data_IF_959727988448
#
_entry.id   IF_959727988448
#
_cell.length_a   1.000
_cell.length_b   1.000
_cell.length_c   1.000
_cell.angle_alpha   90.00
_cell.angle_beta   90.00
_cell.angle_gamma   90.00
#
_symmetry.space_group_name_H-M   'P 1'
#
loop_
_entity.id
_entity.type
_entity.pdbx_description
1 polymer ?
#
# COMPACT_ATOMS: atom_id res chain seq x y z
N UNK A 1 -20.93 -17.63 -2.89
CA UNK A 1 -20.53 -16.61 -3.53
C UNK A 1 -19.24 -15.98 -2.77
N UNK A 2 -17.98 -16.35 -3.52
CA UNK A 2 -17.14 -15.21 -2.88
C UNK A 2 -17.23 -14.22 -2.65
N UNK A 3 -17.14 -13.34 -1.19
CA UNK A 3 -17.43 -12.19 -1.20
C UNK A 3 -15.87 -11.67 -1.18
N UNK A 4 -15.77 -10.59 -2.27
CA UNK A 4 -14.95 -10.26 -2.54
C UNK A 4 -14.52 -8.73 -1.87
N UNK A 5 -13.53 -9.15 -0.97
CA UNK A 5 -13.12 -7.95 0.24
C UNK A 5 -12.68 -6.87 -0.30
N UNK A 6 -14.20 -5.67 -0.25
CA UNK A 6 -13.59 -4.44 -0.80
C UNK A 6 -11.91 -3.52 -0.62
N UNK A 7 -11.91 -3.56 0.70
CA UNK A 7 -10.39 -3.17 0.69
C UNK A 7 -9.08 -3.58 -0.37
N UNK A 8 -9.30 -4.73 -0.09
CA UNK A 8 -8.54 -6.12 -1.14
C UNK A 8 -8.65 -5.16 -2.24
N UNK A 9 -9.33 -5.18 -3.04
CA UNK A 9 -9.55 -4.26 -4.21
C UNK A 9 -8.86 -2.97 -4.46
N UNK A 10 -9.33 -2.44 -3.74
CA UNK A 10 -9.24 -1.08 -3.88
C UNK A 10 -7.31 -1.10 -3.13
N UNK A 11 -6.63 -2.18 -2.77
CA UNK A 11 -5.43 -1.37 -2.44
C UNK A 11 -4.59 -1.91 -4.20
N UNK A 12 -5.34 -3.13 -4.79
CA UNK A 12 -4.51 -3.34 -5.56
C UNK A 12 -4.58 -2.66 -6.93
N UNK A 13 -6.22 -1.68 -6.86
CA UNK A 13 -6.07 -0.47 -7.98
C UNK A 13 -4.71 0.32 -7.49
N UNK A 14 -4.91 0.82 -6.31
CA UNK A 14 -4.02 2.07 -6.03
C UNK A 14 -2.46 1.68 -6.18
N UNK A 15 -2.12 0.23 -5.36
CA UNK A 15 -0.92 -0.61 -6.35
C UNK A 15 -0.59 -0.40 -7.40
N UNK A 16 -1.40 -0.63 -8.15
CA UNK A 16 -0.65 -0.67 -10.08
C UNK A 16 -1.19 0.95 -10.55
N UNK A 17 -2.03 1.97 -9.67
CA UNK A 17 -1.96 3.17 -9.90
C UNK A 17 -0.44 4.00 -9.68
N UNK A 18 0.11 3.49 -8.61
CA UNK A 18 1.36 4.08 -7.65
C UNK A 18 2.27 3.72 -9.26
N UNK A 19 2.12 2.38 -8.83
CA UNK A 19 3.55 1.70 -10.42
C UNK A 19 3.47 2.47 -11.44
N UNK A 20 2.37 2.79 -12.16
CA UNK A 20 1.96 3.40 -13.39
C UNK A 20 2.67 4.84 -13.18
N UNK A 21 2.47 5.85 -11.93
CA UNK A 21 2.77 7.07 -12.00
C UNK A 21 4.81 7.55 -11.62
N UNK A 22 4.84 5.83 -11.16
CA UNK A 22 6.44 5.86 -11.02
C UNK A 22 7.44 5.66 -12.16
N UNK A 23 6.30 4.89 -13.37
CA UNK A 23 6.98 4.64 -14.43
C UNK A 23 6.72 6.12 -15.37
N UNK A 24 6.18 6.87 -15.09
CA UNK A 24 5.85 7.92 -15.89
C UNK A 24 6.64 9.35 -15.23
N UNK A 25 7.09 9.46 -14.00
CA UNK A 25 7.54 10.22 -13.17
C UNK A 25 9.03 9.98 -14.03
N UNK A 26 9.81 8.50 -13.85
CA UNK A 26 11.23 7.98 -14.08
C UNK A 26 11.67 8.36 -15.38
N UNK A 27 10.56 8.50 -16.50
CA UNK A 27 10.57 8.39 -17.83
C UNK A 27 10.12 10.34 -17.94
N UNK A 28 10.22 10.68 -17.12
CA UNK A 28 10.06 12.71 -17.45
C UNK A 28 11.67 13.13 -17.53
N UNK A 29 11.29 13.86 -19.26
CA UNK A 29 12.55 14.39 -19.05
C UNK A 29 12.31 15.84 -18.84
N UNK A 30 11.36 16.61 -18.80
CA UNK A 30 11.05 17.74 -18.14
C UNK A 30 10.71 17.97 -16.98
N UNK A 31 11.14 18.84 -15.98
CA UNK A 31 10.25 18.68 -14.54
C UNK A 31 11.25 18.03 -13.49
N UNK A 32 12.28 17.25 -14.00
CA UNK A 32 12.96 15.77 -13.59
C UNK A 32 13.12 15.94 -11.98
N UNK A 33 13.73 17.11 -11.72
CA UNK A 33 13.85 16.44 -10.15
C UNK A 33 12.86 16.89 -9.38
N UNK A 34 11.60 17.52 -9.71
CA UNK A 34 10.22 17.29 -8.60
C UNK A 34 9.25 15.93 -9.54
N UNK A 35 9.61 15.50 -10.83
CA UNK A 35 9.18 14.23 -10.72
C UNK A 35 10.23 13.14 -10.31
N UNK A 36 11.32 13.14 -9.57
CA UNK A 36 12.17 12.26 -9.06
C UNK A 36 12.02 12.23 -7.30
N UNK A 37 11.39 13.64 -7.08
CA UNK A 37 11.54 13.25 -5.56
C UNK A 37 9.53 12.98 -5.84
N UNK A 38 8.57 12.62 -6.37
CA UNK A 38 7.65 12.30 -6.77
C UNK A 38 7.56 10.83 -6.55
N UNK A 39 8.61 10.28 -7.66
CA UNK A 39 9.30 8.76 -7.43
C UNK A 39 9.73 8.36 -6.18
N UNK A 40 10.25 9.12 -5.36
CA UNK A 40 11.29 8.80 -4.64
C UNK A 40 10.01 8.24 -3.12
N UNK A 41 8.99 9.42 -3.14
CA UNK A 41 7.42 9.70 -2.20
C UNK A 41 6.95 8.24 -2.72
N UNK A 42 6.57 8.01 -3.81
CA UNK A 42 5.46 6.80 -4.54
C UNK A 42 6.70 6.08 -4.40
N UNK A 43 7.73 5.74 -4.47
CA UNK A 43 8.18 3.91 -4.05
C UNK A 43 8.09 3.73 -2.47
N UNK A 44 8.16 4.70 -1.90
CA UNK A 44 8.14 4.45 -0.38
C UNK A 44 6.37 4.02 -0.16
N UNK A 45 5.61 4.54 -0.81
CA UNK A 45 4.46 4.20 -0.88
C UNK A 45 3.76 2.96 -1.64
N UNK A 46 4.34 2.21 -2.63
CA UNK A 46 4.42 1.41 -3.18
C UNK A 46 5.38 -0.05 -1.88
N UNK A 47 5.93 0.29 -0.82
CA UNK A 47 6.60 -0.01 -0.37
C UNK A 47 5.71 -1.20 0.44
N UNK A 48 5.00 0.34 1.11
CA UNK A 48 4.05 -0.45 2.42
C UNK A 48 3.03 -1.52 1.67
N UNK A 49 2.29 -0.70 0.50
CA UNK A 49 1.57 -1.76 0.10
C UNK A 49 1.79 -3.08 -0.46
N UNK A 50 3.28 -3.50 -0.82
CA UNK A 50 3.36 -4.42 -0.83
C UNK A 50 3.79 -5.58 0.23
N UNK A 51 4.59 -5.05 1.81
CA UNK A 51 4.37 -5.06 2.72
C UNK A 51 2.74 -5.45 3.16
N UNK A 52 1.64 -5.05 2.57
CA UNK A 52 0.36 -5.10 3.23
C UNK A 52 -0.15 -6.11 2.65
N UNK A 53 0.23 -6.51 1.77
CA UNK A 53 -0.33 -7.74 0.95
C UNK A 53 0.49 -8.98 1.01
N UNK A 54 1.80 -8.75 1.38
CA UNK A 54 2.58 -10.35 2.40
C UNK A 54 1.70 -10.38 3.19
N UNK A 55 1.39 -9.27 4.37
CA UNK A 55 0.62 -9.75 5.48
C UNK A 55 -0.87 -10.21 5.03
N UNK A 56 -1.96 -9.67 4.05
CA UNK A 56 -3.12 -10.14 4.27
C UNK A 56 -3.06 -11.70 3.19
N UNK A 57 -2.11 -12.08 2.62
CA UNK A 57 -1.88 -13.71 2.12
C UNK A 57 -1.47 -14.49 3.47
N UNK A 58 -0.32 -13.81 4.55
CA UNK A 58 0.07 -14.83 5.58
C UNK A 58 -1.23 -14.90 6.52
N UNK A 59 -1.59 -13.77 6.98
CA UNK A 59 -2.69 -13.90 7.77
C UNK A 59 -4.13 -13.66 7.93
N UNK A 60 -4.31 -13.51 6.91
CA UNK A 60 -5.84 -13.62 6.40
C UNK A 60 -6.16 -11.76 5.98
N UNK A 61 -7.10 -11.67 5.79
CA UNK A 61 -7.75 -10.26 5.53
C UNK A 61 -7.70 -8.61 6.07
N UNK A 62 -7.09 -8.00 6.08
CA UNK A 62 -6.48 -6.54 6.96
C UNK A 62 -7.64 -5.59 5.77
N UNK A 63 -8.99 -5.36 6.66
CA UNK A 63 -9.94 -4.70 6.37
C UNK A 63 -10.05 -3.59 7.64
N UNK A 64 -9.88 -2.64 7.33
CA UNK A 64 -10.11 -1.59 8.56
C UNK A 64 -10.23 -0.23 7.99
N UNK A 65 -11.30 0.91 8.72
CA UNK A 65 -11.71 1.72 7.90
C UNK A 65 -10.95 2.75 7.76
N UNK A 66 -9.91 2.67 8.70
CA UNK A 66 -8.55 3.75 8.45
C UNK A 66 -7.67 3.12 7.72
N UNK A 67 -7.31 2.14 7.52
CA UNK A 67 -6.86 1.40 6.40
C UNK A 67 -7.58 1.87 4.99
N UNK A 68 -8.89 1.86 4.51
CA UNK A 68 -10.08 2.26 3.46
C UNK A 68 -9.13 3.99 3.37
N UNK A 69 -9.80 4.37 4.51
CA UNK A 69 -9.59 6.31 4.21
C UNK A 69 -8.00 6.53 4.18
N UNK A 70 -7.22 5.80 4.26
CA UNK A 70 -6.09 5.91 3.47
C UNK A 70 -5.63 5.76 2.43
N UNK A 71 -6.42 4.80 1.78
CA UNK A 71 -6.02 4.28 0.26
C UNK A 71 -6.67 5.09 -0.48
N UNK A 72 -8.00 5.54 0.34
CA UNK A 72 -8.51 6.49 -0.79
C UNK A 72 -7.94 7.79 -0.49
N UNK A 73 -7.37 8.20 0.28
CA UNK A 73 -6.70 9.25 0.38
C UNK A 73 -5.53 9.31 -0.35
N UNK A 74 -4.85 8.42 -0.48
CA UNK A 74 -3.55 8.11 -1.74
C UNK A 74 -3.92 7.41 -3.29
N UNK A 75 -4.76 7.95 -3.43
CA UNK A 75 -5.18 6.85 -4.46
C UNK A 75 -5.94 8.65 -5.03
N UNK A 76 -5.99 9.44 -4.56
CA UNK A 76 -6.67 11.14 -4.81
C UNK A 76 -5.57 11.49 -4.87
N UNK A 77 -4.28 11.31 -4.54
CA UNK A 77 -2.98 11.97 -4.46
C UNK A 77 -2.43 11.36 -5.88
N UNK A 78 -2.41 10.11 -6.20
CA UNK A 78 -2.08 9.44 -7.35
C UNK A 78 -2.53 10.07 -8.61
N UNK A 79 -3.75 10.00 -8.51
CA UNK A 79 -4.87 10.43 -9.89
C UNK A 79 -4.46 11.74 -9.70
N UNK A 80 -4.34 12.84 -8.60
CA UNK A 80 -3.77 14.38 -8.71
C UNK A 80 -2.36 14.49 -9.58
N UNK A 81 -1.65 13.47 -9.61
CA UNK A 81 -0.19 13.95 -9.91
C UNK A 81 -0.08 13.45 -11.45
N UNK A 82 -0.94 12.38 -11.54
CA UNK A 82 -0.32 11.19 -13.42
C UNK A 82 -0.80 12.77 -14.26
N UNK A 83 -1.94 13.22 -14.68
CA UNK A 83 -2.35 14.21 -15.48
C UNK A 83 -0.85 15.16 -15.39
N UNK A 84 -0.48 15.66 -14.00
CA UNK A 84 0.54 16.47 -14.32
C UNK A 84 2.07 15.71 -14.57
N UNK A 85 2.30 14.87 -14.10
CA UNK A 85 3.44 13.98 -15.00
C UNK A 85 3.30 14.15 -16.37
N UNK A 86 1.96 13.56 -16.59
CA UNK A 86 2.01 13.49 -18.67
C UNK A 86 1.95 14.45 -19.06
N UNK A 87 1.62 15.79 -18.45
CA UNK A 87 1.61 17.58 -19.00
C UNK A 87 2.75 17.44 -18.69
N UNK A 88 3.85 17.17 -17.96
CA UNK A 88 5.36 17.82 -18.06
C UNK A 88 6.12 16.65 -19.10
N UNK A 89 5.31 15.47 -19.41
CA UNK A 89 6.21 14.81 -20.78
C UNK A 89 5.78 15.64 -21.86
N UNK A 90 4.63 16.02 -22.05
CA UNK A 90 3.95 16.64 -23.42
C UNK A 90 4.53 18.02 -23.61
N UNK A 91 5.36 18.35 -22.85
CA UNK A 91 6.16 19.84 -23.12
C UNK A 91 7.61 19.57 -23.97
N UNK A 92 7.59 20.42 -25.23
CA UNK A 92 8.23 20.32 -26.38
C UNK A 92 8.99 21.64 -26.13
N UNK A 93 8.38 23.07 -26.06
CA UNK A 93 9.15 23.56 -26.36
C UNK A 93 9.86 24.44 -24.79
N UNK A 94 10.88 24.32 -24.23
CA UNK A 94 11.54 24.45 -23.02
C UNK A 94 11.39 26.31 -22.89
N UNK A 95 11.07 27.10 -24.04
CA UNK A 95 11.10 28.34 -23.73
C UNK A 95 9.87 28.81 -23.86
N UNK A 96 8.83 28.33 -24.34
CA UNK A 96 7.71 29.19 -24.00
C UNK A 96 6.82 28.86 -23.54
N UNK A 97 7.13 27.09 -23.06
CA UNK A 97 6.71 26.57 -21.87
C UNK A 97 7.39 26.80 -20.68
N UNK A 98 8.26 27.82 -20.49
CA UNK A 98 8.41 28.05 -19.43
C UNK A 98 7.88 28.72 -17.73
N UNK A 99 6.62 29.20 -18.27
CA UNK A 99 5.60 29.48 -16.77
C UNK A 99 5.06 28.20 -16.49
N UNK A 100 4.36 27.49 -17.81
CA UNK A 100 3.33 26.45 -17.95
C UNK A 100 4.72 25.27 -17.43
N UNK A 101 6.27 24.98 -17.08
CA UNK A 101 6.85 23.95 -16.56
C UNK A 101 7.07 24.38 -14.76
N UNK A 102 7.47 25.83 -15.03
CA UNK A 102 7.14 26.09 -13.28
C UNK A 102 5.55 25.97 -12.67
N UNK A 103 4.80 25.65 -12.92
CA UNK A 103 3.13 26.06 -12.41
C UNK A 103 3.23 24.12 -12.64
N UNK A 104 3.58 23.44 -13.32
CA UNK A 104 3.87 21.96 -13.40
C UNK A 104 4.47 21.55 -12.35
N UNK A 105 5.82 21.81 -12.13
CA UNK A 105 6.64 21.74 -11.04
C UNK A 105 6.54 21.82 -9.36
N UNK A 106 5.51 22.69 -9.12
CA UNK A 106 5.04 23.55 -8.19
C UNK A 106 3.47 22.36 -7.88
N UNK A 107 2.93 21.99 -9.00
CA UNK A 107 1.98 21.31 -8.61
C UNK A 107 2.46 19.99 -8.33
N UNK A 108 4.01 19.49 -8.87
CA UNK A 108 4.36 17.79 -8.54
C UNK A 108 4.67 18.24 -7.25
N UNK A 109 5.52 18.89 -6.84
CA UNK A 109 5.97 19.08 -5.43
C UNK A 109 5.61 19.08 -4.24
N UNK A 110 3.73 19.63 -4.73
CA UNK A 110 2.87 19.59 -3.86
C UNK A 110 2.21 18.43 -3.76
N UNK A 111 2.40 17.50 -4.47
CA UNK A 111 1.60 16.28 -4.66
C UNK A 111 2.42 15.33 -4.03
N UNK A 112 3.48 15.65 -4.27
CA UNK A 112 4.93 14.33 -3.42
C UNK A 112 5.14 14.87 -2.05
N UNK A 113 4.69 16.07 -1.19
CA UNK A 113 5.02 16.25 -0.21
C UNK A 113 3.78 16.04 0.26
N UNK A 114 2.67 16.10 0.06
CA UNK A 114 1.22 15.61 -0.01
C UNK A 114 1.08 13.90 0.48
N UNK A 115 1.84 13.55 -0.71
CA UNK A 115 1.77 11.72 -0.57
C UNK A 115 3.28 11.50 0.79
N UNK A 116 4.22 12.25 1.01
CA UNK A 116 5.06 12.15 1.55
C UNK A 116 4.19 12.36 3.22
N UNK A 117 3.43 13.22 3.05
CA UNK A 117 2.55 13.69 4.69
C UNK A 117 1.73 12.53 4.48
N UNK A 118 0.95 11.86 4.07
CA UNK A 118 0.19 10.87 3.80
C UNK A 118 0.87 9.73 4.14
N UNK A 119 2.33 9.24 3.84
CA UNK A 119 3.41 7.81 4.96
C UNK A 119 3.76 8.64 5.65
N UNK A 120 4.13 9.43 5.96
CA UNK A 120 4.42 9.72 7.78
C UNK A 120 3.23 9.89 8.77
N UNK A 121 1.91 10.25 7.77
CA UNK A 121 0.39 10.81 8.67
C UNK A 121 0.09 9.22 8.72
N UNK A 122 0.57 7.98 7.56
CA UNK A 122 0.09 6.83 7.40
C UNK A 122 0.04 6.54 9.08
N UNK A 123 -1.02 5.41 9.58
CA UNK A 123 -1.26 5.15 11.06
C UNK A 123 0.21 4.81 11.33
N UNK A 124 1.27 5.16 12.26
CA UNK A 124 1.87 4.53 12.80
C UNK A 124 0.68 3.68 13.56
N UNK A 125 0.40 3.85 13.43
CA UNK A 125 -1.19 3.01 14.25
C UNK A 125 -1.32 1.65 13.39
N UNK A 126 -0.12 1.43 12.29
CA UNK A 126 -0.76 0.40 11.22
C UNK A 126 0.74 -0.60 11.93
N UNK A 127 1.68 0.34 11.74
CA UNK A 127 2.62 -0.58 12.77
C UNK A 127 2.20 -0.91 13.93
N UNK A 128 1.37 -0.20 14.46
CA UNK A 128 1.24 -0.20 15.96
C UNK A 128 0.09 -2.01 15.91
N UNK A 129 -0.99 -1.58 15.29
CA UNK A 129 -1.94 -2.54 14.76
C UNK A 129 -1.87 -3.70 14.21
N UNK A 130 -0.76 -3.83 13.39
CA UNK A 130 0.24 -4.87 13.10
C UNK A 130 1.05 -5.60 14.14
N UNK A 131 1.41 -4.99 14.82
CA UNK A 131 2.85 -5.44 16.08
C UNK A 131 1.61 -5.69 17.13
N UNK A 132 0.59 -5.48 17.38
CA UNK A 132 -0.21 -5.58 18.50
C UNK A 132 -1.30 -6.66 17.96
N UNK A 133 -1.06 -6.86 17.06
CA UNK A 133 -2.11 -7.94 16.37
C UNK A 133 -1.16 -8.91 16.15
N UNK A 134 -0.21 -8.99 15.90
CA UNK A 134 1.49 -10.35 15.93
C UNK A 134 1.70 -10.09 17.47
N UNK A 135 1.60 -9.67 17.95
CA UNK A 135 1.83 -9.70 19.37
C UNK A 135 0.47 -10.48 20.32
N UNK A 136 -1.03 -9.78 20.16
CA UNK A 136 -1.94 -10.99 20.50
C UNK A 136 -2.02 -12.15 19.94
N UNK A 137 -1.78 -12.28 18.79
CA UNK A 137 -2.07 -13.57 17.91
C UNK A 137 -1.16 -14.53 18.62
N UNK A 138 0.56 -14.03 19.08
CA UNK A 138 1.77 -14.76 19.25
C UNK A 138 1.46 -14.96 20.89
N UNK A 139 0.49 -14.96 21.83
CA UNK A 139 -0.11 -15.11 23.04
C UNK A 139 -0.95 -15.47 23.78
N UNK A 140 -2.04 -16.25 22.45
CA UNK A 140 -2.74 -17.24 22.29
C UNK A 140 -2.39 -18.43 22.28
N UNK A 141 -1.82 -19.14 23.60
CA UNK A 141 -1.11 -20.43 23.70
C UNK A 141 -1.75 -21.41 22.22
N UNK A 142 -0.63 -21.98 21.72
CA UNK A 142 -0.86 -23.65 20.82
C UNK A 142 -1.41 -24.38 22.29
N UNK A 143 -2.50 -24.61 22.52
CA UNK A 143 -3.44 -25.03 23.08
C UNK A 143 -3.85 -26.08 22.72
N UNK A 144 -3.43 -26.39 21.53
CA UNK A 144 -4.18 -27.85 21.16
C UNK A 144 -2.98 -28.69 21.19
N UNK A 145 -2.20 -28.54 22.73
CA UNK A 145 -1.51 -30.21 22.56
C UNK A 145 -2.48 -31.26 22.44
N UNK A 146 -2.62 -32.21 21.59
CA UNK A 146 -3.38 -33.28 21.55
C UNK A 146 -2.45 -33.81 22.41
N UNK A 147 -2.66 -34.53 23.66
CA UNK A 147 -2.78 -34.76 24.58
C UNK A 147 -2.57 -36.68 23.92
N UNK A 148 -1.36 -37.10 23.74
CA UNK A 148 -0.90 -38.33 23.31
C UNK A 148 -1.74 -39.06 23.78
N UNK A 149 -2.25 -39.26 25.32
CA UNK A 149 -2.84 -40.03 25.89
C UNK A 149 -4.32 -40.35 25.45
N UNK A 150 -5.19 -39.17 24.84
CA UNK A 150 -6.49 -39.18 24.39
C UNK A 150 -6.44 -39.89 23.09
N UNK A 151 -5.40 -39.91 21.85
CA UNK A 151 -5.40 -40.76 21.08
C UNK A 151 -5.26 -41.97 20.60
N UNK A 152 -4.46 -42.35 22.15
CA UNK A 152 -4.04 -43.73 23.10
C UNK A 152 -5.86 -44.54 23.37
N UNK A 153 -6.39 -43.78 24.34
CA UNK A 153 -7.45 -43.89 24.50
C UNK A 153 -8.97 -44.88 23.53
N UNK A 154 -8.64 -43.50 22.75
CA UNK A 154 -9.66 -43.73 21.07
C UNK A 154 -9.34 -45.50 20.56
N UNK A 155 -8.32 -45.38 20.51
CA UNK A 155 -7.64 -46.91 19.50
C UNK A 155 -7.79 -47.84 20.15
N UNK A 156 -7.69 -47.81 21.69
CA UNK A 156 -8.12 -49.37 22.82
C UNK A 156 -9.65 -49.61 22.19
N UNK A 157 -10.28 -48.37 22.61
CA UNK A 157 -11.80 -48.44 22.87
C UNK A 157 -12.27 -48.87 21.44
N UNK A 158 -12.01 -48.62 20.09
CA UNK A 158 -12.52 -49.18 19.22
C UNK A 158 -11.60 -50.66 18.08
N UNK A 159 -11.09 -50.79 19.15
CA UNK A 159 -10.31 -52.63 18.73
C UNK A 159 -10.64 -53.59 19.42
N UNK A 160 -11.80 -53.39 20.65
CA UNK A 160 -12.44 -54.52 20.72
C UNK A 160 -13.89 -54.83 19.98
N UNK A 161 -14.24 -54.87 19.20
CA UNK A 161 -15.42 -55.85 18.58
C UNK A 161 -14.07 -57.33 18.48
#
# INVERSE_FOLDING_TARGET
MASLDPTGVLRVLVSEAVKEVIRLARSAIHCKEKCSELEDSLTEASGLLDEMDNYSTAEGSLSSSRLDTWLKALQAKVEEARPLVLECQSLQNPILDGIKRITLATKIDDCSKAIHEHLVAAPRNLDVEILHTLKKQKEVPSRVTMDLSVIQAFIITNLAI
#
